data_IF_508340666446
#
_entry.id   IF_508340666446
#
_cell.length_a   1.000
_cell.length_b   1.000
_cell.length_c   1.000
_cell.angle_alpha   90.00
_cell.angle_beta   90.00
_cell.angle_gamma   90.00
#
_symmetry.space_group_name_H-M   'P 1'
#
loop_
_entity.id
_entity.type
_entity.pdbx_description
1 polymer ?
2 polymer ?
3 polymer ?
4 polymer ?
5 polymer ?
6 water ?
#
loop_
_entity_poly.entity_id
_entity_poly.type
_entity_poly.pdbx_seq_one_letter_code
_entity_poly.pdbx_strand_id
2 'polydeoxyribonucleotide' '(DG)(DA)(DA)(DT)(DC)(DA)(DC)(DA)(DA)(DA)(DT)(DC)(DA)(DC)(DA)(DA)(DG)' ?
3 'polydeoxyribonucleotide' '(DT)(DT)(DG)(DT)(DG)(DA)(DT)(DT)(DT)(DG)(DT)(DG)(DA)(DT)(DT)(DC)(DG)' ?
4 'polydeoxyribonucleotide' '(DG)(DA)(DA)(DT)(DC)(DA)(DC)(DA)(DA)(DG)(DT)(DC)(DA)(DC)(DA)(DA)(DG)(DC)' ?
5 'polydeoxyribonucleotide' '(DC)(DT)(DT)(DG)(DT)(DG)(DA)(DC)(DT)(DT)(DG)(DT)(DG)(DA)(DT)(DT)(DC)(DG)' ?
#
# COMPACT_ATOMS: atom_id res chain seq x y z
N UNK A 1 -20.02 -0.20 -14.53
CA UNK A 1 -21.07 -1.19 -14.91
C UNK A 1 -21.83 -1.65 -13.66
N UNK A 2 -23.15 -1.80 -13.79
CA UNK A 2 -24.01 -2.17 -12.65
C UNK A 2 -23.44 -3.37 -11.88
N UNK A 3 -23.35 -4.52 -12.56
CA UNK A 3 -22.76 -5.73 -11.96
C UNK A 3 -21.39 -5.40 -11.34
N UNK A 4 -20.59 -4.63 -12.08
CA UNK A 4 -19.20 -4.39 -11.73
C UNK A 4 -19.03 -3.32 -10.64
N UNK A 5 -20.03 -2.44 -10.50
CA UNK A 5 -19.95 -1.33 -9.53
C UNK A 5 -20.13 -1.82 -8.10
N UNK A 6 -20.94 -2.88 -7.94
CA UNK A 6 -21.16 -3.50 -6.61
C UNK A 6 -20.36 -4.80 -6.46
N UNK A 7 -19.38 -4.98 -7.33
CA UNK A 7 -18.56 -6.17 -7.36
C UNK A 7 -17.56 -6.22 -6.19
N UNK A 8 -17.54 -7.34 -5.46
CA UNK A 8 -16.61 -7.51 -4.33
C UNK A 8 -15.29 -8.20 -4.68
N UNK A 9 -14.56 -8.60 -3.64
CA UNK A 9 -13.20 -9.14 -3.80
C UNK A 9 -13.06 -10.49 -3.13
N UNK A 10 -12.31 -11.37 -3.77
CA UNK A 10 -11.86 -12.60 -3.15
C UNK A 10 -10.40 -12.39 -2.83
N UNK A 11 -9.85 -13.12 -1.86
CA UNK A 11 -8.42 -13.02 -1.59
C UNK A 11 -7.74 -14.27 -2.02
N UNK A 12 -6.52 -14.14 -2.48
CA UNK A 12 -5.74 -15.25 -3.01
C UNK A 12 -4.30 -15.02 -2.65
N UNK A 13 -3.49 -16.08 -2.67
CA UNK A 13 -2.11 -15.98 -2.22
C UNK A 13 -1.17 -16.21 -3.36
N UNK A 14 -0.26 -15.28 -3.55
CA UNK A 14 0.66 -15.35 -4.65
C UNK A 14 2.09 -15.46 -4.14
N UNK A 15 2.97 -15.99 -4.99
CA UNK A 15 4.41 -15.96 -4.76
C UNK A 15 4.88 -14.58 -4.31
N UNK A 16 5.74 -14.55 -3.29
CA UNK A 16 6.08 -13.31 -2.62
C UNK A 16 6.91 -12.40 -3.51
N UNK A 17 7.86 -12.98 -4.21
CA UNK A 17 8.75 -12.19 -5.04
C UNK A 17 8.00 -11.53 -6.18
N UNK A 18 6.94 -12.17 -6.66
CA UNK A 18 6.08 -11.57 -7.66
C UNK A 18 5.32 -10.40 -7.06
N UNK A 19 4.72 -10.64 -5.93
CA UNK A 19 4.06 -9.59 -5.19
C UNK A 19 4.99 -8.39 -4.97
N UNK A 20 6.25 -8.67 -4.64
CA UNK A 20 7.17 -7.64 -4.27
C UNK A 20 7.49 -6.72 -5.43
N UNK A 21 7.60 -7.30 -6.62
CA UNK A 21 7.73 -6.54 -7.86
C UNK A 21 6.59 -5.55 -8.03
N UNK A 22 5.37 -6.01 -7.79
CA UNK A 22 4.20 -5.20 -8.00
C UNK A 22 4.12 -4.12 -6.95
N UNK A 23 4.37 -4.51 -5.71
CA UNK A 23 4.45 -3.56 -4.64
C UNK A 23 5.37 -2.38 -5.05
N UNK A 24 6.53 -2.69 -5.63
CA UNK A 24 7.49 -1.66 -5.93
C UNK A 24 7.06 -0.86 -7.15
N UNK A 25 6.62 -1.54 -8.20
CA UNK A 25 6.23 -0.87 -9.45
C UNK A 25 5.06 0.08 -9.20
N UNK A 26 4.05 -0.39 -8.45
CA UNK A 26 2.87 0.42 -8.19
C UNK A 26 3.22 1.61 -7.34
N UNK A 27 4.03 1.39 -6.31
CA UNK A 27 4.44 2.45 -5.40
C UNK A 27 5.24 3.54 -6.12
N UNK A 28 5.94 3.15 -7.20
CA UNK A 28 6.70 4.08 -8.06
C UNK A 28 5.80 4.78 -9.07
N UNK A 29 5.02 4.00 -9.82
CA UNK A 29 4.30 4.51 -11.00
C UNK A 29 2.79 4.42 -10.90
N UNK A 30 2.28 4.40 -9.68
CA UNK A 30 0.84 4.50 -9.46
C UNK A 30 0.13 3.17 -9.56
N UNK A 31 -1.07 3.12 -9.01
CA UNK A 31 -1.86 1.91 -9.01
C UNK A 31 -1.72 1.20 -7.69
N UNK A 32 -2.29 0.01 -7.62
CA UNK A 32 -2.17 -0.80 -6.45
C UNK A 32 -2.22 -2.27 -6.81
N UNK A 33 -1.95 -3.11 -5.83
CA UNK A 33 -1.80 -4.53 -6.06
C UNK A 33 -3.08 -5.14 -6.67
N UNK A 34 -4.21 -4.82 -6.07
CA UNK A 34 -5.49 -5.31 -6.54
C UNK A 34 -5.74 -4.92 -8.03
N UNK A 35 -5.56 -3.64 -8.36
CA UNK A 35 -5.69 -3.17 -9.72
C UNK A 35 -4.94 -4.11 -10.67
N UNK A 36 -3.74 -4.50 -10.27
CA UNK A 36 -2.87 -5.29 -11.11
C UNK A 36 -3.36 -6.73 -11.16
N UNK A 37 -3.75 -7.26 -10.02
CA UNK A 37 -4.33 -8.60 -9.97
C UNK A 37 -5.52 -8.72 -10.91
N UNK A 38 -6.35 -7.69 -10.95
CA UNK A 38 -7.53 -7.74 -11.75
C UNK A 38 -7.16 -7.76 -13.24
N UNK A 39 -6.32 -6.83 -13.65
CA UNK A 39 -5.88 -6.76 -15.02
C UNK A 39 -5.19 -8.05 -15.42
N UNK A 40 -4.27 -8.50 -14.58
CA UNK A 40 -3.45 -9.69 -14.89
C UNK A 40 -4.32 -10.91 -15.12
N UNK A 41 -5.38 -11.04 -14.34
CA UNK A 41 -6.19 -12.23 -14.36
C UNK A 41 -7.19 -12.15 -15.48
N UNK A 42 -7.67 -10.95 -15.76
CA UNK A 42 -8.58 -10.76 -16.87
C UNK A 42 -7.90 -11.04 -18.18
N UNK A 43 -6.66 -10.57 -18.30
CA UNK A 43 -5.91 -10.77 -19.53
C UNK A 43 -5.59 -12.24 -19.72
N UNK A 44 -5.46 -12.95 -18.62
CA UNK A 44 -5.16 -14.38 -18.65
C UNK A 44 -6.37 -15.17 -19.05
N UNK A 45 -7.53 -14.80 -18.54
CA UNK A 45 -8.78 -15.48 -18.86
C UNK A 45 -9.17 -15.18 -20.31
N UNK A 46 -8.98 -13.94 -20.70
CA UNK A 46 -9.16 -13.51 -22.06
C UNK A 46 -8.25 -14.30 -22.98
N UNK A 47 -7.06 -14.61 -22.50
CA UNK A 47 -6.09 -15.31 -23.30
C UNK A 47 -6.49 -16.77 -23.48
N UNK A 48 -6.65 -17.47 -22.36
CA UNK A 48 -6.80 -18.93 -22.38
C UNK A 48 -8.25 -19.43 -22.21
N UNK A 49 -9.20 -18.52 -21.94
CA UNK A 49 -10.55 -18.92 -21.53
C UNK A 49 -11.64 -17.96 -21.99
N UNK A 50 -11.57 -17.50 -23.25
CA UNK A 50 -12.45 -16.40 -23.71
C UNK A 50 -13.96 -16.67 -23.58
N UNK A 51 -14.35 -17.94 -23.62
CA UNK A 51 -15.73 -18.33 -23.37
C UNK A 51 -16.25 -17.72 -22.08
N UNK A 52 -15.42 -17.73 -21.03
CA UNK A 52 -15.91 -17.54 -19.67
C UNK A 52 -16.13 -16.09 -19.34
N UNK A 53 -15.69 -15.21 -20.22
CA UNK A 53 -16.01 -13.79 -20.13
C UNK A 53 -17.25 -13.44 -20.96
N UNK B 4 17.12 -24.05 -3.54
CA UNK B 4 16.04 -24.45 -4.50
C UNK B 4 15.08 -23.27 -4.73
N UNK B 5 14.11 -23.47 -5.65
CA UNK B 5 13.02 -22.49 -5.89
C UNK B 5 11.81 -22.76 -4.98
N UNK B 6 12.10 -23.05 -3.72
CA UNK B 6 11.12 -22.90 -2.64
C UNK B 6 10.85 -21.39 -2.45
N UNK B 7 9.59 -21.01 -2.32
CA UNK B 7 9.20 -19.59 -2.29
C UNK B 7 7.91 -19.36 -1.50
N UNK B 8 7.90 -18.36 -0.63
CA UNK B 8 6.75 -18.07 0.21
C UNK B 8 5.66 -17.30 -0.51
N UNK B 9 4.59 -17.01 0.21
CA UNK B 9 3.39 -16.47 -0.41
C UNK B 9 2.95 -15.13 0.18
N UNK B 10 2.01 -14.50 -0.49
CA UNK B 10 1.54 -13.19 -0.09
C UNK B 10 0.08 -13.05 -0.50
N UNK B 11 -0.77 -12.65 0.44
CA UNK B 11 -2.18 -12.55 0.17
C UNK B 11 -2.47 -11.29 -0.61
N UNK B 12 -3.28 -11.42 -1.65
CA UNK B 12 -3.71 -10.28 -2.46
C UNK B 12 -5.20 -10.40 -2.75
N UNK B 13 -5.82 -9.29 -3.12
CA UNK B 13 -7.23 -9.32 -3.49
C UNK B 13 -7.42 -9.43 -5.00
N UNK B 14 -8.49 -10.10 -5.41
CA UNK B 14 -8.91 -10.16 -6.80
C UNK B 14 -10.39 -9.97 -6.88
N UNK B 15 -10.84 -9.42 -8.00
CA UNK B 15 -12.25 -9.25 -8.23
C UNK B 15 -12.97 -10.60 -8.21
N UNK B 16 -14.18 -10.60 -7.66
CA UNK B 16 -14.86 -11.83 -7.28
C UNK B 16 -15.25 -12.71 -8.47
N UNK B 17 -15.87 -12.10 -9.48
CA UNK B 17 -16.30 -12.84 -10.66
C UNK B 17 -15.14 -13.57 -11.36
N UNK B 18 -13.99 -12.92 -11.45
CA UNK B 18 -12.82 -13.52 -12.06
C UNK B 18 -12.34 -14.74 -11.25
N UNK B 19 -12.14 -14.54 -9.95
CA UNK B 19 -11.81 -15.64 -9.06
C UNK B 19 -12.77 -16.81 -9.23
N UNK B 20 -14.05 -16.52 -9.41
CA UNK B 20 -15.04 -17.57 -9.60
C UNK B 20 -14.81 -18.34 -10.88
N UNK B 21 -14.49 -17.64 -11.95
CA UNK B 21 -14.30 -18.29 -13.24
C UNK B 21 -13.15 -19.29 -13.15
N UNK B 22 -12.12 -18.93 -12.38
CA UNK B 22 -11.03 -19.83 -12.12
C UNK B 22 -11.48 -20.99 -11.27
N UNK B 23 -12.18 -20.69 -10.18
CA UNK B 23 -12.61 -21.72 -9.24
C UNK B 23 -13.45 -22.83 -9.90
N UNK B 24 -14.24 -22.46 -10.88
CA UNK B 24 -15.06 -23.42 -11.60
C UNK B 24 -14.26 -24.22 -12.62
N UNK B 25 -13.43 -23.53 -13.38
CA UNK B 25 -12.65 -24.21 -14.41
C UNK B 25 -11.63 -25.17 -13.81
N UNK B 26 -10.99 -24.76 -12.72
CA UNK B 26 -9.99 -25.61 -12.04
C UNK B 26 -10.66 -26.77 -11.32
N UNK B 27 -11.84 -26.51 -10.75
CA UNK B 27 -12.63 -27.57 -10.12
C UNK B 27 -13.03 -28.59 -11.16
N UNK B 28 -13.38 -28.11 -12.33
CA UNK B 28 -13.94 -28.93 -13.41
C UNK B 28 -12.87 -29.81 -14.01
N UNK B 29 -11.74 -29.20 -14.37
CA UNK B 29 -10.70 -29.90 -15.09
C UNK B 29 -9.37 -29.90 -14.34
N UNK B 30 -9.43 -29.93 -13.02
CA UNK B 30 -8.21 -30.09 -12.19
C UNK B 30 -7.38 -28.81 -12.04
N UNK B 31 -6.44 -28.84 -11.10
CA UNK B 31 -5.67 -27.65 -10.73
C UNK B 31 -6.25 -26.99 -9.49
N UNK B 32 -5.60 -25.93 -9.02
CA UNK B 32 -6.17 -25.08 -7.99
C UNK B 32 -6.02 -23.62 -8.39
N UNK B 33 -6.64 -22.72 -7.62
CA UNK B 33 -6.68 -21.31 -8.01
C UNK B 33 -5.30 -20.66 -7.87
N UNK B 34 -4.64 -20.97 -6.76
CA UNK B 34 -3.30 -20.42 -6.46
C UNK B 34 -2.31 -20.58 -7.63
N UNK B 35 -2.25 -21.78 -8.21
CA UNK B 35 -1.40 -22.02 -9.37
C UNK B 35 -1.69 -21.02 -10.44
N UNK B 36 -2.96 -20.94 -10.82
CA UNK B 36 -3.38 -20.12 -11.92
C UNK B 36 -3.14 -18.66 -11.63
N UNK B 37 -3.46 -18.26 -10.42
CA UNK B 37 -3.35 -16.90 -10.04
C UNK B 37 -1.90 -16.45 -10.11
N UNK B 38 -0.99 -17.35 -9.72
CA UNK B 38 0.46 -17.13 -9.90
C UNK B 38 0.86 -17.03 -11.38
N UNK B 39 0.31 -17.91 -12.22
CA UNK B 39 0.69 -17.96 -13.62
C UNK B 39 0.25 -16.69 -14.36
N UNK B 40 -0.94 -16.23 -14.00
CA UNK B 40 -1.45 -15.00 -14.56
C UNK B 40 -0.56 -13.84 -14.15
N UNK B 41 -0.08 -13.86 -12.92
CA UNK B 41 0.75 -12.78 -12.43
C UNK B 41 2.09 -12.79 -13.13
N UNK B 42 2.75 -13.95 -13.16
CA UNK B 42 4.03 -14.06 -13.82
C UNK B 42 3.95 -13.56 -15.25
N UNK B 43 2.87 -13.89 -15.94
CA UNK B 43 2.72 -13.53 -17.35
C UNK B 43 2.46 -12.06 -17.53
N UNK B 44 1.73 -11.48 -16.59
CA UNK B 44 1.58 -10.02 -16.55
C UNK B 44 2.95 -9.34 -16.46
N UNK B 45 3.76 -9.83 -15.54
CA UNK B 45 5.02 -9.20 -15.24
C UNK B 45 5.94 -9.28 -16.43
N UNK B 46 5.84 -10.37 -17.19
CA UNK B 46 6.65 -10.55 -18.40
C UNK B 46 6.18 -9.65 -19.49
N UNK B 47 4.89 -9.40 -19.54
CA UNK B 47 4.32 -8.53 -20.54
C UNK B 47 4.74 -7.08 -20.33
N UNK B 48 4.71 -6.63 -19.09
CA UNK B 48 4.82 -5.20 -18.81
C UNK B 48 6.10 -4.84 -18.04
N UNK B 49 6.69 -5.79 -17.34
CA UNK B 49 7.85 -5.52 -16.51
C UNK B 49 8.94 -6.59 -16.71
N UNK B 50 9.24 -6.92 -17.97
CA UNK B 50 10.06 -8.09 -18.24
C UNK B 50 11.43 -7.98 -17.56
N UNK B 51 12.06 -6.82 -17.73
CA UNK B 51 13.24 -6.44 -16.96
C UNK B 51 13.22 -7.02 -15.53
N UNK B 52 12.11 -6.82 -14.82
CA UNK B 52 12.02 -7.16 -13.39
C UNK B 52 12.01 -8.64 -13.18
N UNK B 53 11.53 -9.36 -14.18
CA UNK B 53 11.34 -10.81 -14.06
C UNK B 53 12.71 -11.49 -14.12
N UNK C 1 1.40 3.80 26.50
CA UNK C 1 0.78 4.79 27.44
C UNK C 1 -0.71 4.84 27.28
N UNK C 2 -1.43 5.12 28.37
CA UNK C 2 -2.89 5.00 28.38
C UNK C 2 -3.52 5.63 27.14
N UNK C 3 -3.15 6.89 26.86
CA UNK C 3 -3.74 7.61 25.72
C UNK C 3 -3.34 7.01 24.38
N UNK C 4 -2.10 6.54 24.27
CA UNK C 4 -1.67 5.84 23.06
C UNK C 4 -2.39 4.52 22.95
N UNK C 5 -2.18 3.68 23.96
CA UNK C 5 -2.83 2.38 24.02
C UNK C 5 -4.27 2.46 23.55
N UNK C 6 -5.02 3.40 24.09
CA UNK C 6 -6.49 3.34 24.01
C UNK C 6 -7.10 4.09 22.82
N UNK C 7 -6.55 5.25 22.47
CA UNK C 7 -7.12 6.05 21.38
C UNK C 7 -6.82 5.41 20.03
N UNK C 8 -7.52 5.89 19.00
CA UNK C 8 -7.41 5.30 17.67
C UNK C 8 -6.36 5.97 16.80
N UNK C 9 -6.64 6.05 15.51
CA UNK C 9 -5.81 6.77 14.55
C UNK C 9 -6.63 7.88 13.96
N UNK C 10 -5.95 8.86 13.36
CA UNK C 10 -6.61 10.06 12.92
C UNK C 10 -6.01 10.51 11.60
N UNK C 11 -6.85 10.83 10.63
CA UNK C 11 -6.40 11.11 9.27
C UNK C 11 -5.85 12.51 9.16
N UNK C 12 -4.76 12.63 8.41
CA UNK C 12 -3.97 13.83 8.34
C UNK C 12 -3.49 14.01 6.91
N UNK C 13 -3.31 15.26 6.49
CA UNK C 13 -2.77 15.55 5.15
C UNK C 13 -1.25 15.74 5.17
N UNK C 14 -0.61 15.43 4.04
CA UNK C 14 0.83 15.56 3.89
C UNK C 14 1.18 15.87 2.44
N UNK C 15 2.24 16.67 2.25
CA UNK C 15 2.85 16.85 0.92
C UNK C 15 3.01 15.50 0.22
N UNK C 16 2.51 15.42 -1.00
CA UNK C 16 2.55 14.18 -1.79
C UNK C 16 3.98 13.72 -2.08
N UNK C 17 4.85 14.65 -2.49
CA UNK C 17 6.23 14.30 -2.82
C UNK C 17 6.97 13.62 -1.66
N UNK C 18 6.81 14.17 -0.47
CA UNK C 18 7.39 13.57 0.72
C UNK C 18 6.78 12.18 0.97
N UNK C 19 5.47 12.11 0.85
CA UNK C 19 4.76 10.87 1.04
C UNK C 19 5.30 9.81 0.11
N UNK C 20 5.50 10.18 -1.14
CA UNK C 20 5.82 9.22 -2.20
C UNK C 20 7.16 8.58 -1.92
N UNK C 21 8.12 9.40 -1.53
CA UNK C 21 9.42 8.94 -1.15
C UNK C 21 9.32 7.84 -0.10
N UNK C 22 8.51 8.07 0.92
CA UNK C 22 8.36 7.10 1.98
C UNK C 22 7.72 5.81 1.45
N UNK C 23 6.75 5.94 0.56
CA UNK C 23 6.04 4.78 0.03
C UNK C 23 6.95 3.92 -0.85
N UNK C 24 7.72 4.55 -1.71
CA UNK C 24 8.72 3.85 -2.47
C UNK C 24 9.68 3.11 -1.53
N UNK C 25 10.11 3.79 -0.47
CA UNK C 25 11.09 3.24 0.45
C UNK C 25 10.59 1.96 1.08
N UNK C 26 9.34 2.01 1.56
CA UNK C 26 8.73 0.90 2.29
C UNK C 26 8.41 -0.27 1.38
N UNK C 27 7.96 0.04 0.17
CA UNK C 27 7.76 -0.99 -0.85
C UNK C 27 9.05 -1.78 -1.06
N UNK C 28 10.19 -1.08 -1.10
CA UNK C 28 11.49 -1.71 -1.31
C UNK C 28 11.98 -2.43 -0.07
N UNK C 29 12.28 -1.66 0.96
CA UNK C 29 12.68 -2.22 2.23
C UNK C 29 11.42 -2.52 3.01
N UNK C 30 11.53 -2.81 4.30
CA UNK C 30 10.35 -3.25 5.06
C UNK C 30 9.31 -2.17 5.27
N UNK C 31 8.41 -2.41 6.23
CA UNK C 31 7.68 -1.32 6.90
C UNK C 31 6.39 -0.88 6.25
N UNK C 32 5.89 0.26 6.68
CA UNK C 32 4.72 0.89 6.07
C UNK C 32 4.67 2.37 6.43
N UNK C 33 3.86 3.12 5.70
CA UNK C 33 3.92 4.58 5.77
C UNK C 33 3.56 5.09 7.16
N UNK C 34 2.44 4.63 7.68
CA UNK C 34 1.94 5.09 8.98
C UNK C 34 3.02 4.98 10.01
N UNK C 35 3.62 3.81 10.08
CA UNK C 35 4.76 3.54 10.93
C UNK C 35 5.77 4.67 10.90
N UNK C 36 6.16 5.10 9.71
CA UNK C 36 7.15 6.18 9.56
C UNK C 36 6.57 7.52 9.98
N UNK C 37 5.36 7.79 9.54
CA UNK C 37 4.69 9.00 9.95
C UNK C 37 4.65 9.16 11.47
N UNK C 38 4.17 8.12 12.16
CA UNK C 38 4.06 8.14 13.60
C UNK C 38 5.40 8.48 14.26
N UNK C 39 6.47 7.88 13.76
CA UNK C 39 7.83 8.21 14.23
C UNK C 39 8.20 9.64 13.89
N UNK C 40 8.17 9.97 12.60
CA UNK C 40 8.44 11.35 12.16
C UNK C 40 7.72 12.36 13.04
N UNK C 41 6.45 12.11 13.30
CA UNK C 41 5.63 13.02 14.08
C UNK C 41 6.06 13.05 15.55
N UNK C 42 6.36 11.87 16.10
CA UNK C 42 6.79 11.77 17.49
C UNK C 42 8.08 12.51 17.70
N UNK C 43 9.04 12.29 16.80
CA UNK C 43 10.35 12.93 16.89
C UNK C 43 10.24 14.45 16.77
N UNK C 44 9.25 14.91 16.00
CA UNK C 44 8.94 16.33 15.92
C UNK C 44 8.54 16.85 17.30
N UNK C 45 7.58 16.17 17.91
CA UNK C 45 7.04 16.57 19.19
C UNK C 45 8.10 16.58 20.28
N UNK C 46 8.84 15.48 20.39
CA UNK C 46 9.86 15.37 21.42
C UNK C 46 10.92 16.46 21.31
N UNK C 47 11.01 17.10 20.15
CA UNK C 47 12.05 18.08 19.88
C UNK C 47 11.53 19.50 20.01
N UNK C 48 10.30 19.72 19.59
CA UNK C 48 9.72 21.06 19.54
C UNK C 48 8.64 21.30 20.62
N UNK C 49 8.10 20.20 21.19
CA UNK C 49 7.03 20.28 22.18
C UNK C 49 7.28 19.28 23.28
N UNK C 50 8.48 19.28 23.85
CA UNK C 50 8.97 18.18 24.70
C UNK C 50 8.04 17.82 25.87
N UNK C 51 7.46 18.83 26.51
CA UNK C 51 6.60 18.62 27.69
C UNK C 51 5.26 17.95 27.34
N UNK C 52 4.79 18.18 26.12
CA UNK C 52 3.48 17.67 25.72
C UNK C 52 3.52 16.17 25.55
N UNK C 53 4.72 15.59 25.54
CA UNK C 53 4.85 14.15 25.47
C UNK C 53 5.77 13.60 26.58
N UNK D 7 2.37 17.85 -8.09
CA UNK D 7 2.14 17.12 -6.80
C UNK D 7 1.38 18.02 -5.82
N UNK D 8 0.65 17.39 -4.90
CA UNK D 8 -0.13 18.13 -3.91
C UNK D 8 -0.07 17.47 -2.56
N UNK D 9 -1.20 16.95 -2.09
CA UNK D 9 -1.26 16.27 -0.78
C UNK D 9 -1.62 14.80 -0.92
N UNK D 10 -1.20 14.02 0.05
CA UNK D 10 -1.65 12.66 0.22
C UNK D 10 -2.26 12.56 1.64
N UNK D 11 -2.97 11.49 1.94
CA UNK D 11 -3.58 11.35 3.26
C UNK D 11 -2.97 10.21 4.03
N UNK D 12 -2.82 10.42 5.34
CA UNK D 12 -2.25 9.42 6.22
C UNK D 12 -3.02 9.40 7.52
N UNK D 13 -3.27 8.20 8.03
CA UNK D 13 -3.81 8.01 9.38
C UNK D 13 -2.65 7.94 10.38
N UNK D 14 -2.65 8.82 11.38
CA UNK D 14 -1.63 8.75 12.44
C UNK D 14 -2.24 8.66 13.81
N UNK D 15 -1.43 8.20 14.76
CA UNK D 15 -1.85 8.02 16.11
C UNK D 15 -2.60 9.22 16.64
N UNK D 16 -3.82 8.96 17.10
CA UNK D 16 -4.74 10.01 17.52
C UNK D 16 -4.23 10.82 18.72
N UNK D 17 -3.43 10.18 19.58
CA UNK D 17 -2.89 10.84 20.75
C UNK D 17 -1.82 11.88 20.39
N UNK D 18 -1.16 11.69 19.25
CA UNK D 18 -0.20 12.68 18.78
C UNK D 18 -0.91 13.76 18.00
N UNK D 19 -1.82 13.36 17.13
CA UNK D 19 -2.64 14.32 16.40
C UNK D 19 -3.34 15.24 17.38
N UNK D 20 -3.73 14.70 18.53
CA UNK D 20 -4.36 15.49 19.56
C UNK D 20 -3.43 16.61 20.00
N UNK D 21 -2.24 16.25 20.44
CA UNK D 21 -1.24 17.22 20.85
C UNK D 21 -1.09 18.38 19.82
N UNK D 22 -1.12 18.03 18.54
CA UNK D 22 -0.91 19.02 17.48
C UNK D 22 -2.11 19.95 17.33
N UNK D 23 -3.31 19.45 17.52
CA UNK D 23 -4.49 20.31 17.49
C UNK D 23 -4.38 21.37 18.57
N UNK D 24 -4.19 20.92 19.81
CA UNK D 24 -4.10 21.81 20.93
C UNK D 24 -3.12 22.93 20.65
N UNK D 25 -1.92 22.57 20.21
CA UNK D 25 -0.88 23.55 19.99
C UNK D 25 -1.24 24.53 18.88
N UNK D 26 -1.66 24.01 17.73
CA UNK D 26 -1.96 24.87 16.59
C UNK D 26 -3.15 25.76 16.88
N UNK D 27 -4.05 25.27 17.73
CA UNK D 27 -5.12 26.12 18.24
C UNK D 27 -4.54 27.24 19.14
N UNK D 28 -3.62 26.86 20.02
CA UNK D 28 -3.16 27.73 21.13
C UNK D 28 -2.17 28.78 20.65
N UNK D 29 -1.12 28.33 19.96
CA UNK D 29 -0.25 29.20 19.18
C UNK D 29 -0.70 29.10 17.72
N UNK D 30 0.14 29.49 16.77
CA UNK D 30 -0.26 29.54 15.35
C UNK D 30 -0.29 28.17 14.70
N UNK D 31 -0.88 28.09 13.50
CA UNK D 31 -0.52 27.02 12.54
C UNK D 31 -1.67 26.15 12.06
N UNK D 32 -1.31 25.01 11.48
CA UNK D 32 -2.28 23.97 11.17
C UNK D 32 -1.63 22.59 11.11
N UNK D 33 -2.46 21.55 11.07
CA UNK D 33 -1.98 20.20 11.18
C UNK D 33 -1.09 19.82 10.00
N UNK D 34 -1.44 20.28 8.81
CA UNK D 34 -0.70 19.87 7.63
C UNK D 34 0.73 20.40 7.70
N UNK D 35 0.87 21.65 8.15
CA UNK D 35 2.19 22.27 8.29
C UNK D 35 3.11 21.38 9.11
N UNK D 36 2.61 20.91 10.24
CA UNK D 36 3.43 20.15 11.15
C UNK D 36 3.87 18.84 10.52
N UNK D 37 2.95 18.18 9.85
CA UNK D 37 3.27 16.95 9.15
C UNK D 37 4.34 17.17 8.13
N UNK D 38 4.10 18.13 7.25
CA UNK D 38 5.02 18.39 6.18
C UNK D 38 6.41 18.60 6.74
N UNK D 39 6.51 19.39 7.81
CA UNK D 39 7.81 19.64 8.44
C UNK D 39 8.34 18.38 9.06
N UNK D 40 7.52 17.76 9.92
CA UNK D 40 7.93 16.55 10.63
C UNK D 40 8.53 15.52 9.68
N UNK D 41 7.86 15.30 8.55
CA UNK D 41 8.30 14.32 7.58
C UNK D 41 9.61 14.77 6.91
N UNK D 42 9.70 16.03 6.54
CA UNK D 42 10.89 16.52 5.90
C UNK D 42 12.07 16.37 6.83
N UNK D 43 11.89 16.73 8.09
CA UNK D 43 12.96 16.63 9.06
C UNK D 43 13.35 15.17 9.31
N UNK D 44 12.37 14.29 9.30
CA UNK D 44 12.64 12.86 9.36
C UNK D 44 13.44 12.42 8.14
N UNK D 45 12.91 12.68 6.95
CA UNK D 45 13.54 12.21 5.72
C UNK D 45 14.98 12.70 5.62
N UNK D 46 15.22 13.95 6.02
CA UNK D 46 16.60 14.48 6.09
C UNK D 46 17.48 13.66 7.05
N UNK D 47 16.94 13.39 8.24
CA UNK D 47 17.69 12.77 9.31
C UNK D 47 18.12 11.37 8.93
N UNK D 48 17.22 10.63 8.30
CA UNK D 48 17.41 9.18 8.11
C UNK D 48 17.52 8.74 6.63
N UNK D 49 17.07 9.59 5.70
CA UNK D 49 17.12 9.25 4.27
C UNK D 49 17.56 10.45 3.41
N UNK D 50 18.71 11.07 3.76
CA UNK D 50 19.10 12.34 3.13
C UNK D 50 19.32 12.20 1.63
N UNK D 51 20.07 11.17 1.27
CA UNK D 51 20.17 10.71 -0.11
C UNK D 51 18.95 11.11 -0.99
N UNK D 52 17.74 10.85 -0.52
CA UNK D 52 16.52 11.12 -1.31
C UNK D 52 16.29 12.61 -1.49
N UNK D 53 17.04 13.19 -2.43
CA UNK D 53 17.06 14.66 -2.66
C UNK D 53 15.96 15.09 -3.66
#
# INVERSE_FOLDING_TARGET
MAKKDIMGDKTVRVRADLHHIIKIETAKNGGNVKEVMDQALEEYIRKYLPDKL
MAKKDIMGDKTVRVRADLHHIIKIETAKNGGNVKEVMDQALEEYIRKYLPDKL
MAKKDIMGDKTVRVRADLHHIIKIETAKNGGNVKEVMDQALEEYIRKYLPDKL
MAKKDIMGDKTVRVRADLHHIIKIETAKNGGNVKEVMDQALEEYIRKYLPDKL
#
